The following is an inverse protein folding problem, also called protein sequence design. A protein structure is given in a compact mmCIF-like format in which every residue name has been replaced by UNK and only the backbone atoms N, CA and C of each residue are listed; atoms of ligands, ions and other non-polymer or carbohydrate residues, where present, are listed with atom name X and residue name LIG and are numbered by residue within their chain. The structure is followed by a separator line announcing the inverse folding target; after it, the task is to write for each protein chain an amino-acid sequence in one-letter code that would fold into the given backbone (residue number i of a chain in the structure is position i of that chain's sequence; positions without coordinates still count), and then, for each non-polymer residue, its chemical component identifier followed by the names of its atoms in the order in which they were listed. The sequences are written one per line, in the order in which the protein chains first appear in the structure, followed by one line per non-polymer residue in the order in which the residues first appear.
data_IF_034087172573
#
_entry.id   IF_034087172573
#
_cell.length_a   1.000
_cell.length_b   1.000
_cell.length_c   1.000
_cell.angle_alpha   90.00
_cell.angle_beta   90.00
_cell.angle_gamma   90.00
#
_symmetry.space_group_name_H-M   'P 1'
#
loop_
_entity.id
_entity.type
_entity.pdbx_description
1 polymer ?
#
# COMPACT_ATOMS: atom_id res chain seq x y z
N UNK A 1 -2.44 -0.13 15.68
CA UNK A 1 -0.64 -0.09 15.88
C UNK A 1 -0.39 -1.11 14.69
N UNK A 2 0.64 -1.24 13.68
CA UNK A 2 1.62 -1.86 13.01
C UNK A 2 2.40 -2.63 13.04
N UNK A 3 2.74 -3.64 13.18
CA UNK A 3 4.02 -4.50 13.72
C UNK A 3 5.06 -4.42 12.34
N UNK A 4 6.32 -4.25 13.45
CA UNK A 4 7.23 -3.93 12.19
C UNK A 4 7.56 -5.33 11.39
N UNK A 5 7.58 -4.65 9.76
CA UNK A 5 8.12 -5.83 8.61
C UNK A 5 9.58 -6.21 8.99
N UNK A 6 10.23 -7.15 10.24
CA UNK A 6 11.32 -7.21 9.67
C UNK A 6 11.65 -8.81 9.42
N UNK A 7 11.07 -9.47 8.53
CA UNK A 7 10.72 -10.44 8.11
C UNK A 7 10.08 -10.16 6.59
N UNK A 8 10.67 -11.27 5.70
CA UNK A 8 10.00 -11.03 4.48
C UNK A 8 8.70 -11.79 4.53
N UNK A 9 7.13 -11.23 4.11
CA UNK A 9 5.39 -11.51 4.31
C UNK A 9 5.17 -12.15 2.91
N UNK A 10 4.87 -13.34 2.23
CA UNK A 10 4.81 -13.94 0.92
C UNK A 10 3.40 -14.38 1.46
N UNK A 11 2.31 -13.61 0.25
CA UNK A 11 1.03 -13.50 0.00
C UNK A 11 0.30 -14.18 -1.40
N UNK A 12 -0.79 -14.54 -1.70
CA UNK A 12 -1.09 -14.65 -3.09
C UNK A 12 -2.13 -13.61 -3.05
N UNK A 13 -2.38 -12.97 -4.26
CA UNK A 13 -3.08 -11.79 -4.59
C UNK A 13 -3.95 -12.07 -6.30
N UNK A 14 -4.65 -11.64 -6.37
CA UNK A 14 -5.60 -11.88 -7.51
C UNK A 14 -5.42 -10.59 -8.67
N UNK A 15 -5.08 -10.15 -9.38
CA UNK A 15 -4.77 -8.84 -10.42
C UNK A 15 -5.38 -9.04 -11.17
N UNK A 16 -6.36 -8.67 -11.64
CA UNK A 16 -7.91 -9.09 -13.60
C UNK A 16 -7.49 -10.30 -13.52
N UNK A 17 -8.17 -10.73 -12.73
CA UNK A 17 -8.56 -12.32 -12.81
C UNK A 17 -7.05 -12.86 -12.93
N UNK A 18 -5.37 -12.75 -12.91
CA UNK A 18 -4.68 -13.32 -12.68
C UNK A 18 -3.89 -14.00 -11.36
N UNK A 19 -3.64 -14.82 -10.71
CA UNK A 19 -3.00 -15.30 -9.89
C UNK A 19 -1.35 -14.44 -9.34
N UNK A 20 -0.96 -13.71 -8.55
CA UNK A 20 0.31 -13.18 -8.34
C UNK A 20 0.71 -13.92 -6.67
N UNK A 21 1.98 -13.94 -6.35
CA UNK A 21 2.70 -14.00 -5.09
C UNK A 21 3.43 -12.65 -4.52
N UNK A 22 2.49 -11.97 -3.76
CA UNK A 22 3.52 -10.56 -3.48
C UNK A 22 4.28 -11.31 -2.70
N UNK A 23 5.67 -10.89 -2.65
CA UNK A 23 6.34 -10.76 -1.07
C UNK A 23 6.75 -9.70 -0.93
N UNK A 24 6.40 -8.73 0.34
CA UNK A 24 6.63 -7.67 0.93
C UNK A 24 7.96 -7.92 2.27
N UNK A 25 8.73 -7.03 1.99
CA UNK A 25 10.19 -7.05 3.00
C UNK A 25 10.42 -6.03 3.37
N UNK A 26 11.19 -5.70 4.40
CA UNK A 26 11.94 -3.96 4.66
C UNK A 26 12.80 -3.59 3.52
N UNK A 27 12.85 -3.73 2.75
CA UNK A 27 13.38 -3.45 1.34
C UNK A 27 12.11 -3.00 0.30
N UNK A 28 11.20 -3.62 0.27
CA UNK A 28 9.97 -3.01 -1.21
C UNK A 28 9.34 -3.68 -1.09
N UNK A 29 8.56 -4.47 -2.32
CA UNK A 29 7.59 -5.34 -2.74
C UNK A 29 8.33 -5.55 -3.91
N UNK A 30 7.93 -7.22 -3.92
CA UNK A 30 7.76 -8.14 -4.99
C UNK A 30 6.75 -8.92 -5.89
N UNK A 31 6.37 -8.38 -6.65
CA UNK A 31 4.91 -9.46 -7.42
C UNK A 31 5.79 -10.63 -8.66
N UNK A 32 4.93 -11.47 -8.59
CA UNK A 32 5.92 -12.66 -9.19
C UNK A 32 4.44 -12.69 -9.94
N UNK A 33 3.93 -13.43 -11.34
CA UNK A 33 3.30 -14.37 -11.26
C UNK A 33 2.88 -15.76 -11.20
N UNK A 34 2.02 -16.62 -10.54
CA UNK A 34 2.21 -17.76 -10.35
C UNK A 34 2.31 -18.39 -11.44
N UNK A 35 3.49 -19.04 -11.44
CA UNK A 35 4.38 -20.06 -12.35
C UNK A 35 5.51 -19.56 -12.81
N UNK A 36 5.38 -18.77 -12.47
CA UNK A 36 6.82 -17.81 -13.36
C UNK A 36 8.17 -17.16 -12.34
N UNK A 37 8.90 -17.01 -12.49
CA UNK A 37 10.30 -16.51 -11.81
C UNK A 37 10.93 -15.23 -11.79
N UNK A 38 10.73 -14.83 -12.87
CA UNK A 38 10.70 -13.48 -13.36
C UNK A 38 9.02 -12.60 -12.89
N UNK A 39 9.90 -11.32 -12.14
CA UNK A 39 8.66 -10.93 -11.47
C UNK A 39 9.12 -9.13 -11.15
N UNK A 40 7.99 -8.43 -10.87
CA UNK A 40 8.36 -6.65 -11.07
C UNK A 40 8.92 -6.64 -9.49
N UNK A 41 9.74 -6.03 -9.10
CA UNK A 41 10.10 -5.29 -7.86
C UNK A 41 10.34 -3.78 -7.97
N UNK A 42 9.43 -3.22 -6.18
CA UNK A 42 9.53 -1.46 -6.06
C UNK A 42 10.42 -1.39 -4.85
N UNK A 43 10.91 -0.72 -4.72
CA UNK A 43 11.68 -1.02 -2.88
C UNK A 43 11.05 0.99 -2.55
N UNK A 44 10.68 0.68 -1.35
CA UNK A 44 9.99 1.74 -0.88
C UNK A 44 10.01 3.24 -0.80
N UNK A 45 11.26 3.06 -1.55
CA UNK A 45 11.75 5.20 -1.74
C UNK A 45 11.35 5.06 -3.36
N UNK A 46 11.16 4.27 -4.37
CA UNK A 46 10.71 4.12 -5.40
C UNK A 46 9.28 4.65 -5.68
N UNK A 47 8.41 4.03 -4.49
CA UNK A 47 6.95 3.59 -4.24
C UNK A 47 6.74 4.84 -3.75
N UNK A 48 7.18 5.44 -2.69
CA UNK A 48 7.27 6.86 -2.18
C UNK A 48 7.50 8.15 -2.72
N UNK A 49 8.48 7.81 -4.08
CA UNK A 49 8.38 9.25 -5.19
C UNK A 49 7.34 8.77 -6.38
N UNK A 50 6.68 7.57 -6.35
CA UNK A 50 5.63 7.19 -7.38
C UNK A 50 3.87 7.91 -6.84
N UNK A 51 3.78 7.55 -5.72
CA UNK A 51 3.03 7.85 -4.59
C UNK A 51 2.99 9.48 -4.64
N UNK A 52 1.28 9.56 -5.70
CA UNK A 52 1.20 10.71 -5.54
C UNK A 52 0.26 11.61 -4.35
N UNK A 53 0.79 12.48 -3.46
CA UNK A 53 0.19 12.51 -2.03
C UNK A 53 -1.43 12.68 -2.22
N UNK A 54 -2.40 10.87 -2.23
CA UNK A 54 -3.53 11.41 -1.84
C UNK A 54 -4.11 12.32 -1.08
N UNK A 55 -4.33 13.77 -1.83
CA UNK A 55 -5.28 14.93 -0.48
C UNK A 55 -6.34 14.17 -0.05
N UNK A 56 -5.87 13.49 0.97
CA UNK A 56 -6.76 13.73 2.70
C UNK A 56 -7.74 15.02 2.07
N UNK A 57 -8.88 14.27 1.81
CA UNK A 57 -10.06 15.55 1.79
C UNK A 57 -9.96 16.16 3.53
N UNK A 58 -9.37 17.30 3.16
CA UNK A 58 -9.55 18.54 4.54
C UNK A 58 -11.00 17.81 5.39
N UNK A 59 -10.49 17.48 6.44
CA UNK A 59 -11.79 17.39 7.51
C UNK A 59 -12.32 18.55 7.64
N UNK A 60 -13.52 18.68 7.13
CA UNK A 60 -14.25 20.48 7.81
C UNK A 60 -14.99 20.30 9.06
N UNK A 61 -14.01 21.08 9.83
CA UNK A 61 -13.75 21.55 10.50
C UNK A 61 -14.55 23.01 10.69
N UNK A 62 -15.61 22.82 10.71
CA UNK A 62 -16.50 23.40 10.76
C UNK A 62 -17.26 23.51 12.02
N UNK A 63 -16.90 23.25 13.38
CA UNK A 63 -17.76 23.67 14.44
C UNK A 63 -18.56 24.95 14.33
N UNK A 64 -19.82 24.85 13.97
CA UNK A 64 -20.82 25.54 14.30
C UNK A 64 -21.39 25.45 15.60
N UNK A 65 -21.11 26.62 16.51
CA UNK A 65 -21.92 26.61 17.94
C UNK A 65 -23.24 26.80 18.12
N UNK A 66 -23.93 25.61 18.65
CA UNK A 66 -25.76 25.99 19.08
C UNK A 66 -26.13 27.67 18.94
N UNK A 67 -26.56 27.82 18.48
CA UNK A 67 -26.99 29.38 18.49
C UNK A 67 -28.34 29.01 18.93
N UNK A 68 -28.80 29.35 20.31
CA UNK A 68 -29.77 29.09 20.81
C UNK A 68 -31.42 29.50 20.88
N UNK A 69 -31.77 28.89 21.21
CA UNK A 69 -33.43 29.62 21.06
C UNK A 69 -34.09 28.67 22.19
#
# INVERSE_FOLDING_TARGET
MALPLERTLKREVVIDGTPYTVTVSPLGVKLVRKGFRKGRAVSWRALLAQAEPTAEPEESDEEAPPAGG
#
